data_IF_322215878896
#
_entry.id   IF_322215878896
#
_cell.length_a   1.000
_cell.length_b   1.000
_cell.length_c   1.000
_cell.angle_alpha   90.00
_cell.angle_beta   90.00
_cell.angle_gamma   90.00
#
_symmetry.space_group_name_H-M   'P 1'
#
loop_
_entity.id
_entity.type
_entity.pdbx_description
1 polymer ?
#
# COMPACT_ATOMS: atom_id res chain seq x y z
N UNK A 1 -33.92 23.47 -73.06
CA UNK A 1 -33.83 24.19 -71.51
C UNK A 1 -34.31 23.26 -70.07
N UNK A 2 -32.75 23.09 -69.57
CA UNK A 2 -32.54 22.09 -68.32
C UNK A 2 -32.24 22.98 -67.17
N UNK A 3 -32.80 23.67 -65.81
CA UNK A 3 -32.33 24.64 -65.06
C UNK A 3 -31.13 23.17 -63.82
N UNK A 4 -29.99 23.44 -64.13
CA UNK A 4 -28.91 22.98 -63.38
C UNK A 4 -29.18 23.18 -61.86
N UNK A 5 -29.57 23.12 -60.94
CA UNK A 5 -29.73 23.17 -59.53
C UNK A 5 -28.51 23.10 -59.33
N UNK A 6 -27.54 24.06 -58.83
CA UNK A 6 -26.39 23.80 -57.84
C UNK A 6 -26.63 23.83 -56.28
N UNK A 7 -26.65 22.88 -56.17
CA UNK A 7 -26.57 22.36 -54.61
C UNK A 7 -25.34 22.35 -53.95
N UNK A 8 -25.56 24.05 -53.37
CA UNK A 8 -24.23 24.04 -52.49
C UNK A 8 -24.54 23.26 -51.24
N UNK A 9 -23.52 22.73 -51.00
CA UNK A 9 -23.30 21.47 -49.77
C UNK A 9 -21.88 22.76 -48.73
N UNK A 10 -23.05 22.80 -48.28
CA UNK A 10 -21.97 24.05 -46.89
C UNK A 10 -21.54 23.09 -45.79
N UNK A 11 -20.69 22.39 -46.09
CA UNK A 11 -19.15 21.80 -45.60
C UNK A 11 -19.13 22.70 -44.20
N UNK A 12 -20.29 22.25 -43.04
CA UNK A 12 -19.98 22.66 -41.54
C UNK A 12 -18.49 22.27 -41.23
N UNK A 13 -17.93 22.64 -41.43
CA UNK A 13 -16.32 22.13 -41.09
C UNK A 13 -16.49 22.35 -39.27
N UNK A 14 -16.95 21.33 -38.32
CA UNK A 14 -16.99 20.98 -37.10
C UNK A 14 -15.81 21.00 -36.51
N UNK A 15 -14.86 22.09 -36.20
CA UNK A 15 -13.49 22.44 -35.36
C UNK A 15 -14.33 22.10 -33.76
N UNK A 16 -14.19 20.74 -33.33
CA UNK A 16 -13.78 19.99 -32.26
C UNK A 16 -12.74 20.59 -32.21
N UNK A 17 -12.80 22.02 -31.17
CA UNK A 17 -12.02 22.19 -29.76
C UNK A 17 -11.60 21.33 -28.82
N UNK A 18 -11.08 20.17 -29.03
CA UNK A 18 -10.34 19.38 -28.39
C UNK A 18 -9.81 20.48 -27.42
N UNK A 19 -9.81 21.36 -26.29
CA UNK A 19 -9.48 21.79 -25.32
C UNK A 19 -8.76 20.43 -24.45
N UNK A 20 -7.55 19.87 -25.34
CA UNK A 20 -6.68 18.79 -24.14
C UNK A 20 -6.31 20.19 -22.90
N UNK A 21 -7.28 19.68 -22.19
CA UNK A 21 -7.17 19.99 -20.65
C UNK A 21 -5.21 19.17 -20.17
N UNK A 22 -4.40 20.06 -20.84
CA UNK A 22 -2.94 20.08 -20.66
C UNK A 22 -2.56 20.25 -19.31
N UNK A 23 -1.95 18.63 -18.44
CA UNK A 23 -1.50 19.12 -17.52
C UNK A 23 -0.33 19.81 -16.96
N UNK A 24 -0.90 20.62 -15.89
CA UNK A 24 0.54 22.28 -15.36
C UNK A 24 1.43 20.90 -15.10
N UNK A 25 2.59 21.01 -15.91
CA UNK A 25 4.17 20.73 -15.48
C UNK A 25 4.93 21.15 -14.20
N UNK A 26 5.03 21.28 -13.12
CA UNK A 26 5.73 22.18 -12.24
C UNK A 26 6.99 21.54 -12.13
N UNK A 27 8.02 22.15 -12.03
CA UNK A 27 9.81 21.18 -11.91
C UNK A 27 9.79 21.91 -10.02
N UNK A 28 10.37 21.00 -9.18
CA UNK A 28 10.28 21.49 -7.68
C UNK A 28 11.35 22.54 -8.10
N UNK A 29 11.09 23.30 -6.51
CA UNK A 29 12.04 24.78 -6.30
C UNK A 29 12.98 23.34 -5.21
N UNK A 30 14.02 24.57 -5.26
CA UNK A 30 15.11 23.93 -4.11
C UNK A 30 15.06 24.84 -2.67
N UNK A 31 14.02 25.45 -2.29
CA UNK A 31 13.71 25.55 -1.26
C UNK A 31 12.79 25.18 -0.47
N UNK A 32 12.60 24.42 0.42
CA UNK A 32 11.79 23.54 1.42
C UNK A 32 10.92 24.25 2.24
N UNK A 33 9.98 24.08 2.84
CA UNK A 33 9.29 24.32 3.62
C UNK A 33 8.40 23.03 4.43
N UNK A 34 8.15 23.80 5.56
CA UNK A 34 6.86 22.67 6.13
C UNK A 34 5.26 23.88 6.30
N UNK A 35 4.65 23.04 5.67
CA UNK A 35 3.20 23.76 6.21
C UNK A 35 2.03 22.87 6.71
N UNK A 36 1.65 23.20 7.67
CA UNK A 36 1.15 23.48 8.55
C UNK A 36 -0.56 23.23 8.27
N UNK A 37 -1.24 22.07 8.44
CA UNK A 37 -3.02 21.65 8.56
C UNK A 37 -3.46 21.95 9.98
N UNK A 38 -4.38 23.28 9.89
CA UNK A 38 -4.80 23.61 11.03
C UNK A 38 -6.14 22.91 11.23
N UNK A 39 -6.66 22.72 9.65
CA UNK A 39 -8.35 22.70 10.09
C UNK A 39 -8.46 20.92 9.66
N UNK A 40 -7.58 19.51 10.04
CA UNK A 40 -7.53 17.93 10.13
C UNK A 40 -8.51 18.04 11.31
N UNK A 41 -9.64 17.42 10.90
CA UNK A 41 -10.42 16.44 11.91
C UNK A 41 -9.74 15.29 12.05
N UNK A 42 -10.05 14.65 13.53
CA UNK A 42 -9.66 13.38 13.81
C UNK A 42 -9.96 11.97 12.77
N UNK A 43 -8.42 11.47 12.65
CA UNK A 43 -8.81 10.29 11.70
C UNK A 43 -7.82 9.27 12.27
N UNK A 44 -8.76 7.87 11.73
CA UNK A 44 -8.15 6.03 12.29
C UNK A 44 -7.50 5.71 10.83
N UNK A 45 -7.97 6.35 9.86
CA UNK A 45 -7.66 5.70 8.08
C UNK A 45 -6.69 6.80 7.43
N UNK A 46 -5.98 6.47 7.22
CA UNK A 46 -5.12 6.94 5.59
C UNK A 46 -5.56 6.28 4.02
N UNK A 47 -5.80 7.22 3.47
CA UNK A 47 -6.04 7.08 2.10
C UNK A 47 -4.99 7.72 1.13
N UNK A 48 -4.42 7.04 0.64
CA UNK A 48 -3.46 8.03 -0.41
C UNK A 48 -3.30 7.92 -1.84
N UNK A 49 -3.69 8.50 -2.92
CA UNK A 49 -3.93 8.68 -4.41
C UNK A 49 -2.72 9.18 -5.04
N UNK A 50 -2.72 8.24 -5.66
CA UNK A 50 -0.97 8.78 -6.55
C UNK A 50 0.29 8.62 -5.89
N UNK A 51 0.86 9.62 -5.96
CA UNK A 51 2.65 9.58 -5.80
C UNK A 51 2.83 10.14 -4.04
N UNK A 52 2.37 11.14 -3.94
CA UNK A 52 2.33 11.49 -2.94
C UNK A 52 2.65 10.96 -1.16
N UNK A 53 4.04 10.86 -0.62
CA UNK A 53 4.55 9.42 0.78
C UNK A 53 3.93 10.35 1.75
N UNK A 54 3.50 9.55 2.76
CA UNK A 54 2.82 9.66 4.25
C UNK A 54 3.72 9.19 4.95
N UNK A 55 4.33 10.09 6.09
CA UNK A 55 5.07 9.43 7.56
C UNK A 55 3.77 9.44 8.86
N UNK A 56 3.50 8.63 9.00
CA UNK A 56 2.38 8.56 10.74
C UNK A 56 3.39 7.85 11.44
N UNK A 57 2.55 8.81 12.61
CA UNK A 57 3.65 8.31 13.70
C UNK A 57 2.20 8.44 14.83
N UNK A 58 1.49 7.55 15.93
CA UNK A 58 0.64 7.37 16.70
C UNK A 58 1.15 8.42 17.71
N UNK A 59 -0.30 9.31 18.16
CA UNK A 59 0.41 10.59 18.84
C UNK A 59 -0.03 9.55 20.50
N UNK A 60 0.67 10.19 21.60
CA UNK A 60 0.69 9.59 22.59
C UNK A 60 -0.23 10.29 23.63
N UNK A 61 -1.64 11.02 22.97
CA UNK A 61 -2.42 11.46 23.96
C UNK A 61 -4.05 11.56 22.54
N UNK A 62 -4.72 12.76 22.42
CA UNK A 62 -5.96 12.84 21.69
C UNK A 62 -5.81 13.48 20.66
N UNK A 63 -4.42 14.55 20.41
CA UNK A 63 -3.93 15.10 19.51
C UNK A 63 -3.86 14.99 18.02
N UNK A 64 -4.65 15.27 17.06
CA UNK A 64 -4.11 14.94 15.85
C UNK A 64 -3.37 16.20 15.10
N UNK A 65 -1.90 16.01 14.22
CA UNK A 65 -1.55 16.94 13.71
C UNK A 65 -1.27 16.33 12.51
N UNK A 66 -1.01 17.32 11.24
CA UNK A 66 -1.23 17.08 10.00
C UNK A 66 -0.31 18.08 9.29
N UNK A 67 0.75 17.88 8.55
CA UNK A 67 1.86 19.39 8.51
C UNK A 67 2.31 18.40 6.74
N UNK A 68 2.24 19.14 5.54
CA UNK A 68 2.81 19.17 4.48
C UNK A 68 4.64 19.75 4.48
N UNK A 69 5.51 18.39 4.03
CA UNK A 69 6.89 19.08 3.98
C UNK A 69 7.53 18.65 2.81
N UNK A 70 7.68 20.00 2.02
CA UNK A 70 8.25 19.56 0.60
C UNK A 70 9.04 21.36 0.13
N UNK A 71 8.77 21.24 -1.59
CA UNK A 71 9.21 22.26 -1.84
C UNK A 71 8.02 23.17 -2.62
N UNK A 72 8.81 24.58 -1.49
CA UNK A 72 7.65 25.50 -1.48
C UNK A 72 6.43 25.75 -2.33
N UNK A 73 7.10 25.62 -3.67
CA UNK A 73 6.06 25.16 -5.42
C UNK A 73 5.38 24.03 -4.72
N UNK A 74 5.49 23.04 -4.47
CA UNK A 74 4.84 21.98 -4.66
C UNK A 74 3.92 21.87 -3.35
N UNK A 75 3.82 22.25 -2.14
CA UNK A 75 2.76 21.83 -0.81
C UNK A 75 1.76 22.30 -0.90
N UNK A 76 1.60 23.22 -2.14
CA UNK A 76 0.01 23.75 -1.95
C UNK A 76 -0.60 23.02 -3.97
N UNK A 77 0.10 21.82 -4.16
CA UNK A 77 -0.81 21.18 -4.56
C UNK A 77 -0.52 19.65 -4.36
N UNK A 78 -0.80 19.46 -3.06
CA UNK A 78 -1.32 18.61 -2.06
C UNK A 78 -2.86 18.82 -1.76
N UNK A 79 -3.83 18.26 -1.62
CA UNK A 79 -5.16 17.89 -1.44
C UNK A 79 -4.46 17.17 -0.24
N UNK A 80 -4.96 18.03 0.94
CA UNK A 80 -5.11 16.84 2.06
C UNK A 80 -6.37 17.37 3.19
N UNK A 81 -7.51 16.48 3.29
CA UNK A 81 -8.05 16.34 3.73
C UNK A 81 -8.64 15.71 4.88
N UNK A 82 -9.52 15.35 5.99
CA UNK A 82 -10.08 14.42 6.76
C UNK A 82 -11.74 14.31 6.43
N UNK A 83 -11.91 13.21 5.97
CA UNK A 83 -13.62 13.10 5.79
C UNK A 83 -13.67 11.46 5.97
N UNK A 84 -14.88 11.44 7.32
CA UNK A 84 -15.57 10.64 7.79
C UNK A 84 -14.36 9.71 8.69
N UNK A 85 -13.29 10.24 8.93
CA UNK A 85 -12.40 10.02 9.65
C UNK A 85 -11.48 9.41 8.83
N UNK A 86 -11.09 9.54 7.59
CA UNK A 86 -10.32 9.10 6.48
C UNK A 86 -9.46 10.25 6.22
N UNK A 87 -7.90 10.38 6.61
CA UNK A 87 -6.69 11.26 5.74
C UNK A 87 -6.71 11.03 4.73
N UNK A 88 -7.77 11.88 3.69
CA UNK A 88 -6.83 11.89 1.97
C UNK A 88 -5.74 12.46 2.20
N UNK A 89 -4.94 11.79 0.95
CA UNK A 89 -4.08 12.65 0.50
C UNK A 89 -3.79 12.46 -1.03
N UNK A 90 -4.38 13.55 -1.75
CA UNK A 90 -4.57 13.34 -3.23
C UNK A 90 -3.27 14.77 -3.57
N UNK A 91 -2.76 14.57 -4.77
CA UNK A 91 -2.44 15.65 -5.43
C UNK A 91 -3.18 16.20 -6.51
N UNK A 92 -3.25 17.37 -6.60
CA UNK A 92 -4.23 18.04 -7.14
C UNK A 92 -4.48 17.91 -8.94
N UNK A 93 -5.55 17.64 -9.59
CA UNK A 93 -5.87 17.02 -10.71
C UNK A 93 -5.22 18.39 -12.07
N UNK A 94 -4.62 17.47 -12.51
CA UNK A 94 -4.09 18.40 -13.87
C UNK A 94 -2.72 18.96 -13.33
N UNK A 95 -2.29 18.11 -12.31
CA UNK A 95 -0.40 18.65 -11.98
C UNK A 95 0.16 17.34 -12.39
N UNK A 96 1.37 17.56 -13.29
CA UNK A 96 2.23 16.88 -13.26
C UNK A 96 3.89 17.19 -12.97
N UNK A 97 4.16 16.81 -12.15
CA UNK A 97 5.00 16.69 -10.87
C UNK A 97 6.80 16.62 -12.05
N UNK A 98 7.37 17.17 -12.25
CA UNK A 98 8.82 16.28 -12.94
C UNK A 98 9.54 15.47 -12.23
N UNK A 99 9.94 15.02 -12.48
CA UNK A 99 10.63 14.40 -11.93
C UNK A 99 12.14 14.97 -11.38
N UNK A 100 12.48 14.68 -9.82
CA UNK A 100 14.03 15.65 -9.20
C UNK A 100 13.92 15.13 -7.68
N UNK A 101 14.38 15.73 -6.97
CA UNK A 101 14.22 15.48 -5.53
C UNK A 101 12.88 15.63 -4.83
N UNK A 102 12.29 14.93 -5.46
CA UNK A 102 11.04 15.04 -4.52
C UNK A 102 11.40 14.71 -3.37
N UNK A 103 11.20 15.57 -2.13
CA UNK A 103 11.22 15.67 -0.82
C UNK A 103 9.57 15.82 -0.44
N UNK A 104 8.64 15.87 -1.08
CA UNK A 104 7.04 16.36 -0.93
C UNK A 104 6.71 14.92 -0.41
N UNK A 105 6.22 15.25 1.22
CA UNK A 105 5.50 14.16 1.98
C UNK A 105 4.26 14.98 3.03
N UNK A 106 3.28 13.64 3.45
CA UNK A 106 2.76 14.56 4.60
C UNK A 106 2.98 13.56 6.10
N UNK A 107 3.37 14.18 6.70
CA UNK A 107 3.76 14.43 8.19
C UNK A 107 2.22 13.98 8.81
N UNK A 108 1.84 13.25 9.52
CA UNK A 108 0.67 13.03 10.30
C UNK A 108 0.88 12.22 11.82
N UNK A 109 -0.37 12.80 12.37
CA UNK A 109 -0.19 11.90 13.53
C UNK A 109 -1.67 12.21 13.98
N UNK A 110 -2.09 10.89 14.50
CA UNK A 110 -3.74 10.54 15.64
C UNK A 110 -3.42 9.81 15.67
N UNK A 111 -4.61 9.51 17.06
CA UNK A 111 -4.61 8.25 18.49
C UNK A 111 -4.17 7.33 18.21
N UNK A 112 -5.48 6.57 16.84
CA UNK A 112 -5.30 5.47 16.83
C UNK A 112 -5.02 5.77 15.11
N UNK A 113 -4.65 4.31 14.34
CA UNK A 113 -4.48 3.85 13.30
C UNK A 113 -5.07 2.78 12.78
N UNK A 114 -6.17 2.18 12.04
CA UNK A 114 -6.94 0.82 11.66
C UNK A 114 -6.86 0.59 10.08
N UNK A 115 -6.50 1.59 9.38
CA UNK A 115 -6.41 1.31 7.79
C UNK A 115 -5.43 2.06 7.24
N UNK A 116 -4.55 1.90 6.36
CA UNK A 116 -3.75 2.36 5.18
C UNK A 116 -3.82 2.00 3.82
N UNK A 117 -4.22 2.87 2.72
CA UNK A 117 -4.78 2.74 1.75
C UNK A 117 -3.96 3.21 1.00
N UNK A 118 -3.21 2.32 0.06
CA UNK A 118 -2.40 3.47 -1.24
C UNK A 118 -3.03 3.00 -2.56
N UNK A 119 -3.30 3.81 -3.41
CA UNK A 119 -3.53 3.34 -4.75
C UNK A 119 -2.91 4.85 -5.80
N UNK A 120 -1.70 3.66 -6.11
CA UNK A 120 -0.70 4.59 -6.52
C UNK A 120 0.50 4.25 -6.59
N UNK A 121 1.69 5.23 -6.74
CA UNK A 121 3.02 4.79 -6.46
C UNK A 121 3.69 5.38 -5.17
N UNK A 122 2.69 6.32 -3.75
CA UNK A 122 3.15 6.81 -3.46
C UNK A 122 3.30 5.70 -2.00
N UNK A 123 4.31 6.10 -1.04
CA UNK A 123 4.91 5.24 -0.11
C UNK A 123 4.61 5.58 1.34
N UNK A 124 4.19 4.46 2.25
CA UNK A 124 3.15 4.94 3.78
C UNK A 124 4.64 4.20 4.82
N UNK A 125 5.04 5.29 5.37
CA UNK A 125 6.05 5.16 6.60
C UNK A 125 5.46 5.02 7.95
N UNK A 126 5.20 4.09 8.28
CA UNK A 126 4.19 3.89 9.83
C UNK A 126 5.89 4.02 11.01
N UNK A 127 5.62 4.97 11.80
CA UNK A 127 6.92 5.13 12.24
C UNK A 127 6.89 5.26 13.97
N UNK A 128 7.76 4.57 14.48
CA UNK A 128 8.27 4.23 16.07
C UNK A 128 6.72 3.21 16.43
N UNK A 129 6.17 2.85 17.39
CA UNK A 129 5.35 2.03 17.54
C UNK A 129 3.99 2.25 17.64
N UNK A 130 3.32 1.53 17.16
CA UNK A 130 1.48 1.80 16.52
C UNK A 130 1.24 0.71 16.56
N UNK A 131 0.45 0.95 17.56
CA UNK A 131 -1.04 0.12 18.80
C UNK A 131 -2.55 -0.26 18.33
N UNK A 132 -3.11 -0.89 17.97
CA UNK A 132 -4.56 -1.21 18.13
C UNK A 132 -5.02 -2.54 18.23
N UNK A 133 -6.33 -2.55 17.65
CA UNK A 133 -6.58 -4.14 17.53
C UNK A 133 -7.08 -4.46 16.39
N UNK A 134 -7.20 -3.54 15.43
CA UNK A 134 -7.01 -4.00 14.00
C UNK A 134 -6.44 -3.28 13.05
N UNK A 135 -5.97 -3.92 12.22
CA UNK A 135 -4.96 -2.75 11.18
C UNK A 135 -5.01 -3.53 9.64
N UNK A 136 -5.31 -3.31 8.51
CA UNK A 136 -5.55 -3.12 7.51
C UNK A 136 -4.87 -2.30 6.89
N UNK A 137 -4.10 -2.68 6.16
CA UNK A 137 -2.62 -2.33 4.75
C UNK A 137 -2.94 -2.86 3.51
N UNK A 138 -3.39 -2.00 2.77
CA UNK A 138 -3.84 -2.50 1.43
C UNK A 138 -3.02 -1.38 -0.07
N UNK A 139 -2.38 -2.48 -0.43
CA UNK A 139 -2.00 -1.40 -1.52
C UNK A 139 -2.36 -2.23 -3.23
N UNK A 140 -3.48 -1.30 -3.81
CA UNK A 140 -3.37 -1.34 -4.56
C UNK A 140 -2.40 -0.63 -5.93
N UNK A 141 -1.28 -0.45 -6.96
CA UNK A 141 -0.31 -0.45 -7.34
C UNK A 141 1.20 -0.87 -6.97
N UNK A 142 1.93 -0.01 -7.24
CA UNK A 142 3.66 0.09 -7.02
C UNK A 142 4.15 0.96 -6.11
N UNK A 143 3.14 1.33 -4.96
CA UNK A 143 3.86 2.23 -3.71
C UNK A 143 3.86 1.03 -2.47
N UNK A 144 4.21 1.44 -1.55
CA UNK A 144 5.18 0.62 -0.21
C UNK A 144 5.11 1.10 0.53
N UNK A 145 4.47 -0.19 1.71
CA UNK A 145 4.37 0.48 3.04
C UNK A 145 5.50 -0.12 4.34
N UNK A 146 6.04 0.27 5.07
CA UNK A 146 7.08 0.29 5.57
C UNK A 146 6.67 0.14 7.16
N UNK A 147 6.79 -0.46 8.08
CA UNK A 147 6.30 -0.48 9.29
C UNK A 147 7.27 -0.93 10.24
N UNK A 148 7.99 -0.14 11.21
CA UNK A 148 8.99 -0.60 12.31
C UNK A 148 8.10 -1.30 13.54
N UNK A 149 7.11 -0.69 14.37
CA UNK A 149 6.82 -1.56 15.19
C UNK A 149 5.55 -1.86 15.35
N UNK A 150 4.67 -2.79 14.93
CA UNK A 150 3.05 -2.75 15.07
C UNK A 150 2.86 -4.21 16.08
N UNK A 151 2.23 -3.24 17.00
CA UNK A 151 1.09 -4.32 17.96
C UNK A 151 -0.28 -3.86 17.99
N UNK A 152 -0.77 -5.08 17.73
CA UNK A 152 -2.15 -5.11 17.00
C UNK A 152 -2.89 -6.57 17.55
N UNK A 153 -3.71 -6.94 17.62
CA UNK A 153 -4.59 -8.21 17.74
C UNK A 153 -4.40 -8.89 16.40
N UNK A 154 -5.25 -8.15 15.69
CA UNK A 154 -5.12 -8.58 14.09
C UNK A 154 -4.33 -7.95 12.94
N UNK A 155 -3.97 -7.75 12.38
CA UNK A 155 -3.37 -7.45 11.01
C UNK A 155 -3.57 -8.07 9.91
N UNK A 156 -3.79 -6.98 8.64
CA UNK A 156 -4.66 -7.92 7.34
C UNK A 156 -3.54 -6.97 6.55
N UNK A 157 -2.50 -7.76 5.41
CA UNK A 157 -1.56 -6.76 4.46
C UNK A 157 -2.21 -7.75 3.25
N UNK A 158 -2.43 -6.82 2.14
CA UNK A 158 -3.51 -6.93 1.09
C UNK A 158 -2.17 -6.43 0.18
N UNK A 159 -1.41 -6.94 -1.02
CA UNK A 159 -0.95 -6.22 -2.09
C UNK A 159 -1.61 -6.66 -3.29
N UNK A 160 -2.24 -5.72 -4.24
CA UNK A 160 -2.59 -6.15 -5.24
C UNK A 160 -2.12 -4.89 -6.36
N UNK A 161 -0.98 -5.13 -7.25
CA UNK A 161 0.36 -5.01 -7.88
C UNK A 161 1.36 -5.15 -7.70
N UNK A 162 2.35 -4.54 -7.93
CA UNK A 162 4.05 -4.94 -7.70
C UNK A 162 4.85 -3.95 -6.49
N UNK A 163 3.74 -3.30 -5.68
CA UNK A 163 4.42 -2.44 -4.21
C UNK A 163 4.49 -3.30 -2.98
N UNK A 164 5.27 -3.03 -1.78
CA UNK A 164 5.49 -4.38 -1.13
C UNK A 164 5.28 -3.72 0.33
N UNK A 165 5.15 -4.68 1.13
CA UNK A 165 4.62 -4.24 2.57
C UNK A 165 6.00 -5.03 3.16
N UNK A 166 7.08 -4.28 4.13
CA UNK A 166 7.86 -4.50 4.91
C UNK A 166 7.48 -4.13 6.60
N UNK A 167 7.00 -5.10 7.21
CA UNK A 167 6.87 -5.21 8.86
C UNK A 167 7.90 -5.92 9.66
N UNK A 168 8.71 -4.60 9.71
CA UNK A 168 10.11 -4.90 10.98
C UNK A 168 9.92 -5.48 11.88
N UNK A 169 9.25 -4.99 12.96
CA UNK A 169 8.75 -5.93 14.07
C UNK A 169 7.08 -5.83 14.14
N UNK A 170 6.60 -6.74 14.22
CA UNK A 170 5.31 -7.06 14.95
C UNK A 170 4.90 -8.00 15.90
N UNK A 171 3.84 -7.45 16.74
CA UNK A 171 3.19 -8.78 17.83
C UNK A 171 2.18 -8.67 17.99
N UNK A 172 1.48 -9.69 17.38
CA UNK A 172 0.04 -10.10 16.76
C UNK A 172 -0.60 -11.53 17.42
N UNK A 173 -1.74 -11.05 17.44
CA UNK A 173 -2.55 -12.82 17.92
C UNK A 173 -2.83 -13.27 16.53
N UNK A 174 -3.07 -12.41 15.78
CA UNK A 174 -3.92 -13.36 13.72
C UNK A 174 -3.15 -12.15 12.61
N UNK A 175 -2.05 -12.75 12.03
CA UNK A 175 -1.81 -11.85 10.70
C UNK A 175 -2.08 -12.74 9.57
N UNK A 176 -2.73 -12.48 8.43
CA UNK A 176 -3.61 -12.67 7.30
C UNK A 176 -2.89 -11.76 6.49
N UNK A 177 -1.76 -12.51 5.14
CA UNK A 177 -1.08 -11.60 4.23
C UNK A 177 -1.68 -12.38 2.64
N UNK A 178 -1.56 -11.32 2.08
CA UNK A 178 -2.12 -11.97 0.39
C UNK A 178 -1.46 -10.93 -0.23
N UNK A 179 -1.10 -11.95 -0.93
CA UNK A 179 -0.32 -10.97 -2.42
C UNK A 179 -0.66 -11.52 -3.63
N UNK A 180 -1.41 -10.45 -4.58
CA UNK A 180 -2.35 -10.78 -5.89
C UNK A 180 -1.88 -10.03 -6.93
N UNK A 181 -0.29 -10.81 -7.35
CA UNK A 181 0.32 -9.80 -8.19
C UNK A 181 1.86 -9.99 -8.21
N UNK A 182 2.89 -9.38 -8.18
CA UNK A 182 4.49 -9.29 -8.34
C UNK A 182 5.20 -8.87 -7.06
N UNK A 183 4.50 -7.95 -6.03
CA UNK A 183 4.90 -7.10 -4.84
C UNK A 183 4.97 -8.12 -3.66
N UNK A 184 5.38 -8.14 -2.84
CA UNK A 184 6.18 -8.78 -1.71
C UNK A 184 5.88 -8.33 -0.52
N UNK A 185 5.50 -9.44 0.39
CA UNK A 185 5.04 -9.32 1.68
C UNK A 185 6.63 -10.34 3.00
N UNK A 186 7.14 -8.84 3.46
CA UNK A 186 7.92 -9.27 4.37
C UNK A 186 7.77 -8.71 6.15
N UNK A 187 7.59 -10.28 6.67
CA UNK A 187 7.35 -9.50 8.47
C UNK A 187 8.35 -9.97 9.05
N UNK A 188 8.87 -9.78 10.17
CA UNK A 188 9.76 -10.29 10.86
C UNK A 188 8.64 -10.10 12.70
N UNK A 189 9.01 -10.54 14.01
CA UNK A 189 8.37 -10.60 15.08
C UNK A 189 7.64 -11.65 15.21
N UNK A 190 6.50 -11.95 15.81
CA UNK A 190 5.77 -12.85 16.43
C UNK A 190 4.38 -13.20 16.10
N UNK A 191 3.31 -13.99 16.15
CA UNK A 191 2.05 -14.54 15.84
C UNK A 191 1.54 -15.17 16.90
N UNK A 192 0.32 -16.13 16.67
CA UNK A 192 -0.09 -16.88 17.44
C UNK A 192 -0.71 -17.78 16.14
N UNK A 193 -1.20 -16.99 14.88
CA UNK A 193 -1.66 -17.56 13.93
C UNK A 193 -1.33 -16.69 12.72
N UNK A 194 -0.92 -17.16 11.47
CA UNK A 194 -0.62 -16.71 10.40
C UNK A 194 -1.00 -17.21 9.41
N UNK A 195 -2.11 -16.52 8.12
CA UNK A 195 -2.35 -17.13 7.11
C UNK A 195 -1.92 -16.55 6.03
N UNK A 196 -1.34 -17.13 5.47
CA UNK A 196 -0.13 -16.52 4.23
C UNK A 196 -1.01 -17.07 3.12
N UNK A 197 -1.15 -16.14 1.78
CA UNK A 197 -1.81 -16.04 0.53
C UNK A 197 -0.74 -15.66 -0.70
N UNK A 198 -0.72 -16.65 -1.42
CA UNK A 198 0.03 -15.92 -2.53
C UNK A 198 -0.65 -16.38 -3.98
N UNK A 199 -1.37 -15.60 -4.71
CA UNK A 199 -1.98 -15.76 -6.13
C UNK A 199 -1.25 -14.47 -7.19
N UNK A 200 -0.27 -15.25 -7.56
CA UNK A 200 0.41 -14.41 -8.31
C UNK A 200 2.06 -15.07 -8.88
N UNK A 201 3.12 -13.81 -8.50
CA UNK A 201 4.36 -13.78 -9.27
C UNK A 201 5.16 -13.26 -7.97
N UNK A 202 4.60 -12.91 -7.09
CA UNK A 202 5.15 -12.17 -5.91
C UNK A 202 5.83 -13.40 -4.56
N UNK A 203 6.24 -12.59 -3.46
CA UNK A 203 6.56 -14.15 -2.41
C UNK A 203 6.42 -13.42 -1.11
N UNK A 204 5.82 -14.35 -0.03
CA UNK A 204 5.66 -13.84 1.51
C UNK A 204 7.03 -14.32 2.13
N UNK A 205 7.81 -13.59 2.76
CA UNK A 205 9.04 -13.84 3.45
C UNK A 205 8.30 -13.34 4.88
N UNK A 206 7.68 -14.51 5.78
CA UNK A 206 7.67 -14.60 7.02
C UNK A 206 8.37 -15.59 7.84
N UNK A 207 9.74 -16.05 7.42
CA UNK A 207 11.20 -16.89 8.41
C UNK A 207 11.47 -16.34 9.40
N UNK A 208 11.14 -14.98 9.77
CA UNK A 208 11.45 -14.34 10.68
C UNK A 208 10.11 -14.09 11.50
N UNK A 209 8.92 -14.15 11.63
CA UNK A 209 7.83 -14.71 12.11
C UNK A 209 7.57 -15.59 12.87
N UNK A 210 7.70 -15.71 13.77
CA UNK A 210 7.64 -16.29 15.40
C UNK A 210 6.02 -16.75 15.19
N UNK A 211 5.66 -17.67 14.32
CA UNK A 211 4.24 -17.67 13.89
C UNK A 211 4.20 -19.30 15.40
N UNK A 212 2.93 -19.73 15.62
CA UNK A 212 2.38 -21.25 16.22
C UNK A 212 1.91 -22.08 14.99
N UNK A 213 0.76 -21.41 14.29
CA UNK A 213 -0.10 -21.97 13.59
C UNK A 213 0.23 -21.37 12.23
N UNK A 214 0.22 -22.02 11.24
CA UNK A 214 0.42 -21.20 10.06
C UNK A 214 -0.25 -22.11 9.06
N UNK A 215 -1.33 -21.28 8.43
CA UNK A 215 -2.03 -21.74 7.34
C UNK A 215 -0.89 -20.88 5.94
N UNK A 216 -0.23 -21.99 4.96
CA UNK A 216 0.05 -21.19 3.79
C UNK A 216 -0.38 -21.57 2.34
N UNK A 217 -0.23 -20.80 1.30
CA UNK A 217 -1.55 -21.21 0.28
C UNK A 217 -0.59 -20.79 -0.48
N UNK A 218 0.12 -21.43 -1.96
CA UNK A 218 0.56 -20.62 -2.83
C UNK A 218 -0.50 -21.15 -4.46
N UNK A 219 -0.98 -20.28 -5.23
CA UNK A 219 -1.37 -20.38 -6.35
C UNK A 219 -0.69 -19.60 -7.39
N UNK A 220 0.17 -20.16 -7.90
CA UNK A 220 0.92 -19.06 -8.81
C UNK A 220 2.28 -19.55 -9.07
N UNK A 221 3.10 -19.07 -9.29
CA UNK A 221 4.47 -18.91 -9.26
C UNK A 221 5.45 -18.47 -8.14
N UNK A 222 4.71 -17.77 -7.45
CA UNK A 222 5.90 -16.92 -6.44
C UNK A 222 6.00 -17.90 -5.26
N UNK A 223 6.80 -17.41 -4.19
CA UNK A 223 7.20 -18.60 -2.84
C UNK A 223 6.53 -17.76 -1.81
N UNK A 224 6.35 -19.07 -0.68
CA UNK A 224 6.27 -18.44 1.09
C UNK A 224 7.25 -19.20 1.67
N UNK A 225 8.60 -18.41 2.44
CA UNK A 225 9.52 -18.83 2.95
C UNK A 225 8.36 -18.20 4.71
N UNK A 226 8.02 -19.71 5.79
CA UNK A 226 7.61 -19.05 7.08
C UNK A 226 7.87 -19.71 8.55
N UNK A 227 7.93 -20.08 9.41
CA UNK A 227 8.28 -20.14 10.23
C UNK A 227 6.89 -20.71 11.23
N UNK A 228 6.51 -21.91 11.52
CA UNK A 228 5.88 -22.67 12.23
C UNK A 228 6.18 -23.59 13.78
N UNK A 229 5.79 -23.29 14.87
CA UNK A 229 5.92 -24.11 16.00
C UNK A 229 5.16 -25.25 16.35
N UNK A 230 3.96 -25.11 16.11
CA UNK A 230 3.08 -25.76 16.28
C UNK A 230 2.03 -26.92 14.99
N UNK A 231 1.53 -26.27 14.17
CA UNK A 231 1.33 -26.49 13.54
C UNK A 231 1.60 -25.97 12.13
N UNK A 232 1.10 -26.87 10.94
CA UNK A 232 1.49 -25.72 9.35
C UNK A 232 0.46 -27.00 8.47
N UNK A 233 -0.29 -26.27 7.99
CA UNK A 233 -1.42 -26.82 6.86
C UNK A 233 -0.50 -26.06 5.68
N UNK A 234 -0.38 -26.84 4.71
CA UNK A 234 0.87 -25.70 3.39
C UNK A 234 0.24 -26.77 1.76
N UNK A 235 -0.33 -25.57 1.35
CA UNK A 235 -0.97 -25.91 -0.14
C UNK A 235 0.16 -25.00 -1.06
N UNK A 236 0.07 -25.96 -2.08
CA UNK A 236 0.89 -25.55 -3.20
C UNK A 236 -0.11 -25.91 -4.46
N UNK A 237 -0.82 -24.83 -5.08
CA UNK A 237 -1.49 -24.94 -7.01
C UNK A 237 -0.54 -24.20 -7.60
N UNK A 238 0.50 -24.59 -8.63
CA UNK A 238 1.10 -23.52 -9.48
C UNK A 238 2.53 -24.28 -9.57
N UNK A 239 3.83 -23.61 -9.70
CA UNK A 239 5.06 -23.97 -10.13
C UNK A 239 6.06 -23.08 -9.24
N UNK A 240 5.30 -22.54 -8.15
CA UNK A 240 5.78 -21.80 -7.00
C UNK A 240 6.50 -22.89 -5.85
N UNK A 241 6.71 -22.60 -4.76
CA UNK A 241 6.98 -23.25 -3.43
C UNK A 241 6.54 -22.95 -2.04
N UNK A 242 6.93 -23.26 -1.13
CA UNK A 242 6.79 -23.40 0.23
C UNK A 242 7.53 -23.77 1.11
N UNK A 243 8.85 -22.80 1.48
CA UNK A 243 9.94 -23.40 2.85
C UNK A 243 9.13 -23.03 4.15
N UNK A 244 9.33 -24.10 5.08
CA UNK A 244 9.10 -23.84 6.52
C UNK A 244 10.61 -23.86 7.07
N UNK A 245 10.73 -22.68 8.24
CA UNK A 245 11.67 -23.49 9.26
C UNK A 245 10.48 -23.88 10.78
N UNK A 246 11.57 -23.95 11.49
CA UNK A 246 10.42 -24.70 13.04
C UNK A 246 10.58 -26.32 12.97
N UNK A 247 10.18 -26.27 14.26
CA UNK A 247 9.47 -27.74 14.56
C UNK A 247 7.90 -28.03 14.81
N UNK A 248 7.26 -28.07 13.65
CA UNK A 248 5.56 -27.77 13.98
C UNK A 248 5.43 -29.85 14.49
N UNK A 249 4.19 -30.04 15.14
CA UNK A 249 4.19 -31.24 15.91
C UNK A 249 2.99 -31.54 14.73
N UNK A 250 2.45 -30.78 14.06
CA UNK A 250 1.63 -31.37 12.72
C UNK A 250 1.65 -30.78 11.63
N UNK A 251 2.16 -31.00 10.38
CA UNK A 251 2.36 -31.05 8.83
C UNK A 251 1.32 -31.51 7.91
N UNK A 252 0.36 -30.68 7.42
CA UNK A 252 -0.36 -31.13 6.73
C UNK A 252 0.10 -30.82 5.12
N UNK A 253 0.61 -31.16 4.14
CA UNK A 253 0.73 -30.67 2.82
C UNK A 253 -0.39 -31.38 1.28
N UNK A 254 -0.16 -30.25 0.90
CA UNK A 254 -1.00 -31.11 -0.61
C UNK A 254 -0.11 -29.85 -1.35
N UNK A 255 0.38 -30.54 -2.81
CA UNK A 255 1.34 -30.11 -3.57
C UNK A 255 2.04 -31.53 -4.58
N UNK A 256 2.73 -30.70 -5.37
CA UNK A 256 3.92 -31.45 -5.74
C UNK A 256 5.05 -31.99 -4.89
N UNK A 257 5.75 -33.23 -5.39
CA UNK A 257 6.47 -33.73 -5.01
C UNK A 257 7.68 -32.59 -4.70
N UNK A 258 8.48 -32.18 -3.66
CA UNK A 258 9.12 -31.40 -3.56
C UNK A 258 9.22 -29.91 -3.25
N UNK A 259 7.50 -29.38 -3.49
CA UNK A 259 6.96 -28.20 -3.65
C UNK A 259 6.65 -27.44 -2.35
N UNK A 260 6.65 -28.49 -1.37
CA UNK A 260 6.73 -27.77 0.07
C UNK A 260 7.90 -28.92 1.01
N UNK A 261 8.72 -28.08 1.14
CA UNK A 261 10.19 -28.29 2.14
C UNK A 261 10.42 -28.12 3.39
N UNK A 262 10.97 -28.61 4.87
CA UNK A 262 11.48 -28.20 5.91
C UNK A 262 12.61 -27.81 5.28
N UNK A 263 13.52 -26.70 6.70
CA UNK A 263 14.62 -26.78 6.61
C UNK A 263 15.33 -27.16 8.35
#
# INVERSE_FOLDING_TARGET
MRNSKVTSMLVVLMFLLLTGIQAQTVTPSKKYITKELNNVSNFSSISVLGSPDVEYRQSNGSKTTVSIYGSDNLVDLLEVSTVNGVLQVNIKKDVKILSGERRLKVIASSPSLNQVDIKGSADVYLKGTIKGNDLNLNIAGSGDIEAENLQYTNIFALVKGSGDIDLKNVKVTTVMSEVNGSGDINMKGSAQKATLTVNGSGDISAEKLAATNVVATVAGSGDIVCYASGQLDARVSGSGDIEYNGSPSVVNKQGKKNSITGK
#
